data_IF_358434893833
#
_entry.id   IF_358434893833
#
_cell.length_a   1.000
_cell.length_b   1.000
_cell.length_c   1.000
_cell.angle_alpha   90.00
_cell.angle_beta   90.00
_cell.angle_gamma   90.00
#
_symmetry.space_group_name_H-M   'P 1'
#
loop_
_entity.id
_entity.type
_entity.pdbx_description
1 polymer ?
#
# COMPACT_ATOMS: atom_id res chain seq x y z
N UNK A 1 13.97 -4.61 2.62
CA UNK A 1 13.21 -3.81 2.02
C UNK A 1 12.10 -2.91 3.14
N UNK A 2 12.31 -1.34 3.02
CA UNK A 2 11.76 -0.57 3.65
C UNK A 2 10.61 -0.04 2.42
N UNK A 3 9.13 -0.14 2.96
CA UNK A 3 8.21 1.01 2.85
C UNK A 3 7.78 2.08 3.51
N UNK A 4 7.68 3.08 2.96
CA UNK A 4 7.25 4.93 3.36
C UNK A 4 6.09 4.82 2.65
N UNK A 5 5.63 5.70 3.16
CA UNK A 5 4.12 6.36 2.22
C UNK A 5 3.75 7.25 3.04
N UNK A 6 3.05 8.65 2.45
CA UNK A 6 2.15 9.59 2.98
C UNK A 6 0.69 9.12 3.43
N UNK A 7 0.34 8.05 2.94
CA UNK A 7 -1.02 7.23 2.89
C UNK A 7 -0.89 6.78 4.79
N UNK A 8 -2.65 7.11 5.04
CA UNK A 8 -2.95 6.93 6.25
C UNK A 8 -2.93 5.16 6.59
N UNK A 9 -3.41 4.34 5.59
CA UNK A 9 -3.47 3.17 5.70
C UNK A 9 -2.27 2.10 4.88
N UNK A 10 -2.50 1.22 4.98
CA UNK A 10 -1.74 -0.13 4.67
C UNK A 10 -2.48 -1.04 4.51
N UNK A 11 -3.00 -1.51 3.26
CA UNK A 11 -3.92 -2.68 3.12
C UNK A 11 -2.97 -3.80 2.66
N UNK A 12 -2.67 -5.08 3.11
CA UNK A 12 -1.56 -6.32 3.44
C UNK A 12 -2.77 -7.54 2.47
N UNK A 13 -2.50 -7.94 1.51
CA UNK A 13 -2.73 -9.24 1.22
C UNK A 13 -1.81 -10.19 0.71
N UNK A 14 -1.61 -11.59 1.81
CA UNK A 14 -0.70 -12.45 1.63
C UNK A 14 -0.81 -13.41 0.84
N UNK A 15 -1.35 -12.78 -0.58
CA UNK A 15 -1.65 -14.24 -1.61
C UNK A 15 -2.38 -15.29 -1.44
N UNK A 16 -2.91 -15.08 -0.38
CA UNK A 16 -3.87 -16.44 -0.47
C UNK A 16 -4.88 -17.07 -1.11
N UNK A 17 -5.03 -16.21 -2.24
CA UNK A 17 -5.54 -16.77 -3.19
C UNK A 17 -4.94 -17.05 -4.67
N UNK A 18 -3.83 -16.26 -4.64
CA UNK A 18 -2.97 -16.85 -5.95
C UNK A 18 -3.17 -18.28 -6.39
N UNK A 19 -2.98 -18.12 -7.67
CA UNK A 19 -3.36 -19.53 -8.22
C UNK A 19 -2.22 -19.86 -9.38
N UNK A 20 -2.25 -20.88 -9.71
CA UNK A 20 -1.11 -21.20 -10.88
C UNK A 20 -0.99 -19.99 -12.09
N UNK A 21 0.56 -19.67 -12.55
CA UNK A 21 1.76 -20.60 -12.03
C UNK A 21 2.51 -20.45 -10.49
N UNK A 22 1.87 -19.58 -9.89
CA UNK A 22 1.59 -19.27 -8.46
C UNK A 22 0.85 -20.14 -7.50
N UNK A 23 1.86 -20.25 -6.44
CA UNK A 23 0.43 -21.05 -5.17
C UNK A 23 0.21 -20.21 -4.11
N UNK A 24 -0.47 -20.70 -3.06
CA UNK A 24 -0.92 -19.60 -2.10
C UNK A 24 0.20 -19.39 -1.24
N UNK A 25 0.65 -17.51 -1.03
CA UNK A 25 1.43 -17.36 -0.36
C UNK A 25 2.62 -16.97 -1.26
N UNK A 26 2.82 -17.06 -2.32
CA UNK A 26 4.05 -17.00 -3.20
C UNK A 26 4.11 -15.41 -3.62
N UNK A 27 2.90 -14.32 -2.63
CA UNK A 27 3.40 -13.03 -2.92
C UNK A 27 2.78 -12.57 -2.05
N UNK A 28 3.42 -10.86 -1.72
CA UNK A 28 2.30 -9.95 -0.60
C UNK A 28 2.17 -9.02 -1.49
N UNK A 29 0.96 -8.26 -1.29
CA UNK A 29 0.52 -6.98 -1.85
C UNK A 29 0.86 -5.96 -0.76
N UNK A 30 1.65 -5.01 -0.74
CA UNK A 30 1.61 -3.50 0.63
C UNK A 30 1.21 -2.71 -0.65
N UNK A 31 -0.03 -2.18 -0.26
CA UNK A 31 -1.13 -1.10 -0.77
C UNK A 31 -1.23 -0.03 0.24
N UNK A 32 -0.51 1.00 -0.07
CA UNK A 32 -0.57 2.28 0.97
C UNK A 32 -1.78 2.88 0.13
N UNK A 33 -2.98 3.75 0.92
CA UNK A 33 -4.10 4.03 0.73
C UNK A 33 -4.87 4.80 1.51
N UNK A 34 -5.59 5.85 1.38
CA UNK A 34 -6.89 6.17 2.10
C UNK A 34 -7.90 4.98 2.77
N UNK A 35 -8.46 5.27 3.46
CA UNK A 35 -8.95 3.86 4.72
C UNK A 35 -9.97 3.07 3.74
N UNK A 36 -9.85 1.97 3.20
CA UNK A 36 -11.15 1.77 2.73
C UNK A 36 -12.52 1.87 3.69
N UNK A 37 -13.75 2.34 2.67
CA UNK A 37 -15.07 2.87 3.01
C UNK A 37 -15.18 3.90 3.45
N UNK A 38 -13.93 5.30 3.49
CA UNK A 38 -13.85 6.40 4.04
C UNK A 38 -14.90 7.35 3.75
N UNK A 39 -15.43 7.44 2.88
CA UNK A 39 -16.50 8.09 1.76
C UNK A 39 -18.06 8.05 3.06
N UNK A 40 -18.11 6.64 3.61
CA UNK A 40 -19.20 6.30 4.28
C UNK A 40 -18.73 6.22 5.80
N UNK A 41 -17.67 6.70 6.56
CA UNK A 41 -16.92 6.83 7.97
C UNK A 41 -16.75 7.64 8.20
N UNK A 42 -17.53 8.82 8.71
CA UNK A 42 -16.94 10.21 9.07
C UNK A 42 -15.72 10.61 9.56
N UNK A 43 -15.23 9.32 10.30
CA UNK A 43 -13.98 9.45 11.23
C UNK A 43 -13.07 8.94 10.51
N UNK A 44 -12.95 8.54 9.06
CA UNK A 44 -12.32 8.40 8.58
C UNK A 44 -11.24 9.37 7.52
N UNK A 45 -10.16 9.34 6.96
CA UNK A 45 -9.58 10.21 6.36
C UNK A 45 -10.40 10.31 4.78
N UNK A 46 -10.25 11.67 4.66
CA UNK A 46 -11.44 11.78 3.24
C UNK A 46 -10.81 11.61 2.36
N UNK A 47 -11.71 10.80 1.25
CA UNK A 47 -11.05 10.55 -0.57
C UNK A 47 -11.65 11.23 -1.52
N UNK A 48 -12.87 12.14 -0.75
CA UNK A 48 -13.30 13.05 -1.98
C UNK A 48 -12.14 14.02 -2.22
N UNK A 49 -11.99 14.29 -3.58
CA UNK A 49 -11.23 15.52 -4.20
C UNK A 49 -12.32 16.16 -5.34
N UNK A 50 -12.19 17.54 -4.48
CA UNK A 50 -13.07 18.43 -5.55
C UNK A 50 -12.34 19.02 -6.55
N UNK A 51 -13.18 19.91 -7.40
CA UNK A 51 -13.23 20.30 -8.74
C UNK A 51 -12.01 21.90 -8.37
N UNK A 52 -10.72 21.57 -9.10
CA UNK A 52 -9.66 22.05 -8.76
C UNK A 52 -8.66 22.00 -7.86
N UNK A 53 -9.31 20.95 -6.86
CA UNK A 53 -8.06 20.13 -5.95
C UNK A 53 -7.23 19.30 -6.45
N UNK A 54 -5.67 19.55 -6.45
CA UNK A 54 -4.24 18.51 -6.40
C UNK A 54 -4.31 17.72 -5.57
N UNK A 55 -4.61 16.14 -5.70
CA UNK A 55 -3.94 15.35 -4.99
C UNK A 55 -2.59 14.74 -5.18
N UNK A 56 -2.14 14.20 -4.18
CA UNK A 56 -0.49 13.88 -4.14
C UNK A 56 -0.42 12.77 -3.16
N UNK A 57 -0.40 11.85 -3.36
CA UNK A 57 0.67 10.69 -2.89
C UNK A 57 1.78 10.52 -2.95
N UNK A 58 2.62 10.08 -2.02
CA UNK A 58 4.20 9.68 -2.37
C UNK A 58 4.11 7.77 -1.57
N UNK A 59 4.31 6.46 -2.29
CA UNK A 59 5.04 5.50 -1.84
C UNK A 59 6.40 5.19 -2.08
N UNK A 60 7.29 4.73 -1.09
CA UNK A 60 8.20 4.68 -1.75
C UNK A 60 9.23 2.97 -1.36
N UNK A 61 9.52 2.33 -1.97
CA UNK A 61 9.96 0.95 -1.59
C UNK A 61 11.54 1.18 -1.37
N UNK A 62 12.47 1.20 -0.40
CA UNK A 62 13.70 1.05 -0.17
C UNK A 62 14.30 -0.34 0.29
N UNK A 63 14.87 -0.70 -0.88
CA UNK A 63 15.55 -1.86 -0.51
C UNK A 63 17.71 -1.78 -0.20
N UNK A 64 17.83 -2.30 0.39
CA UNK A 64 19.04 -2.21 0.99
C UNK A 64 19.65 -3.66 0.60
N UNK A 65 20.74 -3.57 0.29
CA UNK A 65 21.65 -4.91 0.09
C UNK A 65 22.47 -5.11 1.66
N UNK A 66 21.91 -6.16 2.54
CA UNK A 66 23.02 -6.22 4.01
C UNK A 66 24.06 -6.99 3.34
N UNK A 67 24.34 -7.76 2.70
CA UNK A 67 25.67 -7.94 2.34
C UNK A 67 26.60 -7.05 1.72
N UNK A 68 27.14 -6.34 2.70
CA UNK A 68 28.62 -5.95 2.67
C UNK A 68 29.54 -7.14 2.39
N UNK A 69 30.13 -7.08 1.31
CA UNK A 69 31.36 -8.00 0.94
C UNK A 69 31.61 -8.21 2.23
N UNK A 70 32.25 -9.69 2.38
CA UNK A 70 33.29 -10.33 2.87
C UNK A 70 34.40 -10.66 1.61
#
# INVERSE_FOLDING_TARGET
MVLSTTEPGLQVYTGSSLSPPLKPFQGIALEPQIWPDSPNNEGFPNAFLRAGEIYKQITQYSFINTRSSE
#
